data_IF_950977651009
#
_entry.id   IF_950977651009
#
_cell.length_a   1.000
_cell.length_b   1.000
_cell.length_c   1.000
_cell.angle_alpha   90.00
_cell.angle_beta   90.00
_cell.angle_gamma   90.00
#
_symmetry.space_group_name_H-M   'P 1'
#
loop_
_entity.id
_entity.type
_entity.pdbx_description
1 polymer ?
#
# COMPACT_ATOMS: atom_id res chain seq x y z
N UNK A 1 -13.56 -28.31 0.30
CA UNK A 1 -12.08 -27.25 0.88
C UNK A 1 -11.90 -26.43 -0.02
N UNK A 2 -11.96 -25.02 0.63
CA UNK A 2 -11.87 -24.22 -0.38
C UNK A 2 -10.09 -23.74 -0.63
N UNK A 3 -9.68 -23.85 -2.16
CA UNK A 3 -8.22 -23.28 -2.39
C UNK A 3 -7.80 -22.04 -2.14
N UNK A 4 -7.30 -21.38 -1.44
CA UNK A 4 -6.43 -20.40 -1.13
C UNK A 4 -4.90 -20.25 -2.05
N UNK A 5 -4.88 -18.98 -2.25
CA UNK A 5 -3.63 -18.90 -3.41
C UNK A 5 -2.94 -17.16 -2.33
N UNK A 6 -2.12 -16.95 -1.27
CA UNK A 6 -1.96 -16.17 -1.12
C UNK A 6 -0.63 -15.20 -1.61
N UNK A 7 0.28 -16.25 -1.85
CA UNK A 7 1.75 -16.08 -2.59
C UNK A 7 1.48 -15.53 -3.96
N UNK A 8 0.38 -16.14 -4.59
CA UNK A 8 0.21 -15.73 -6.25
C UNK A 8 -0.67 -14.13 -6.06
N UNK A 9 -1.76 -14.22 -5.75
CA UNK A 9 -2.04 -12.68 -5.07
C UNK A 9 -0.97 -11.91 -4.53
N UNK A 10 0.03 -11.86 -4.06
CA UNK A 10 0.52 -11.03 -3.34
C UNK A 10 1.86 -10.83 -4.87
N UNK A 11 2.38 -11.70 -5.26
CA UNK A 11 3.06 -11.42 -6.39
C UNK A 11 2.40 -10.95 -7.96
N UNK A 12 1.08 -11.02 -8.20
CA UNK A 12 0.42 -10.51 -8.80
C UNK A 12 0.50 -9.22 -8.60
N UNK A 13 0.46 -8.69 -7.28
CA UNK A 13 0.09 -7.47 -6.71
C UNK A 13 1.55 -6.79 -7.06
N UNK A 14 2.67 -6.97 -6.79
CA UNK A 14 3.69 -6.88 -6.73
C UNK A 14 4.24 -6.54 -8.22
N UNK A 15 3.34 -7.10 -8.92
CA UNK A 15 4.25 -7.36 -10.65
C UNK A 15 2.92 -6.91 -11.66
N UNK A 16 1.69 -6.42 -10.58
CA UNK A 16 0.86 -5.70 -11.31
C UNK A 16 -0.07 -6.17 -12.31
N UNK A 17 0.17 -7.66 -12.74
CA UNK A 17 -0.26 -8.47 -13.41
C UNK A 17 -2.41 -8.53 -13.37
N UNK A 18 -2.56 -8.69 -14.72
CA UNK A 18 -3.84 -8.87 -14.22
C UNK A 18 -5.14 -10.02 -13.86
N UNK A 19 -5.74 -9.71 -13.51
CA UNK A 19 -6.59 -11.27 -12.91
C UNK A 19 -6.54 -12.18 -13.73
N UNK A 20 -7.20 -11.37 -14.96
CA UNK A 20 -7.42 -12.18 -16.49
C UNK A 20 -6.02 -13.23 -16.34
N UNK A 21 -4.97 -12.69 -16.74
CA UNK A 21 -3.79 -13.16 -17.07
C UNK A 21 -3.65 -14.21 -16.16
N UNK A 22 -3.33 -13.68 -14.95
CA UNK A 22 -3.27 -14.87 -13.98
C UNK A 22 -3.96 -16.01 -13.95
N UNK A 23 -5.25 -15.83 -14.03
CA UNK A 23 -6.24 -17.17 -14.07
C UNK A 23 -5.82 -17.98 -15.30
N UNK A 24 -5.18 -17.50 -16.64
CA UNK A 24 -4.82 -18.41 -17.29
C UNK A 24 -3.59 -18.83 -17.47
N UNK A 25 -2.56 -18.38 -16.76
CA UNK A 25 -1.23 -19.01 -16.22
C UNK A 25 -1.42 -19.54 -14.97
N UNK A 26 -2.41 -19.65 -14.37
CA UNK A 26 -2.40 -20.42 -13.24
C UNK A 26 -3.11 -22.06 -13.23
N UNK A 27 -4.20 -21.82 -14.67
CA UNK A 27 -5.05 -23.09 -14.81
C UNK A 27 -4.06 -23.95 -15.63
N UNK A 28 -3.37 -22.89 -16.65
CA UNK A 28 -1.77 -23.69 -17.67
C UNK A 28 -1.26 -24.76 -16.86
N UNK A 29 -0.81 -23.55 -15.45
CA UNK A 29 0.26 -24.46 -14.79
C UNK A 29 -0.31 -25.71 -13.71
N UNK A 30 -1.67 -25.76 -12.94
CA UNK A 30 -1.90 -26.48 -12.75
C UNK A 30 -2.63 -27.94 -13.46
N UNK A 31 -2.62 -27.87 -14.67
CA UNK A 31 -3.01 -28.78 -15.87
C UNK A 31 -1.80 -29.28 -16.03
N UNK A 32 -0.59 -28.75 -16.10
CA UNK A 32 0.47 -29.03 -16.05
C UNK A 32 1.63 -30.03 -15.30
N UNK A 33 0.48 -29.55 -14.01
CA UNK A 33 0.89 -30.43 -12.64
C UNK A 33 0.11 -31.61 -12.58
N UNK A 34 -0.67 -31.80 -13.65
CA UNK A 34 -1.97 -32.72 -13.75
C UNK A 34 -2.91 -32.92 -12.68
N UNK A 35 -3.55 -31.31 -12.02
CA UNK A 35 -3.83 -31.31 -10.68
C UNK A 35 -5.56 -31.19 -11.35
N UNK A 36 -5.44 -30.46 -12.60
CA UNK A 36 -6.64 -30.33 -13.78
C UNK A 36 -6.60 -31.17 -14.32
N UNK A 37 -7.62 -31.81 -15.01
CA UNK A 37 -7.98 -32.77 -15.51
C UNK A 37 -9.91 -32.64 -16.69
N UNK A 38 -9.31 -33.38 -18.01
CA UNK A 38 -10.39 -33.33 -18.58
C UNK A 38 -11.93 -33.42 -17.90
N UNK A 39 -12.05 -34.30 -16.93
CA UNK A 39 -13.34 -34.26 -16.34
C UNK A 39 -13.48 -34.47 -14.99
N UNK A 40 -12.39 -33.60 -14.39
CA UNK A 40 -12.50 -32.84 -13.14
C UNK A 40 -11.92 -31.02 -12.93
N UNK A 41 -12.84 -30.45 -12.96
CA UNK A 41 -12.91 -29.00 -12.66
C UNK A 41 -13.09 -28.51 -11.21
N UNK A 42 -12.91 -29.48 -10.51
CA UNK A 42 -13.18 -28.89 -9.06
C UNK A 42 -12.51 -27.96 -8.57
N UNK A 43 -10.91 -27.87 -9.28
CA UNK A 43 -10.04 -27.56 -9.15
C UNK A 43 -9.31 -26.48 -9.55
N UNK A 44 -10.23 -25.26 -10.65
CA UNK A 44 -9.59 -24.56 -11.73
C UNK A 44 -10.07 -23.34 -10.59
N UNK A 45 -9.42 -22.75 -11.43
CA UNK A 45 -9.28 -21.20 -10.60
C UNK A 45 -9.76 -20.66 -11.57
N UNK A 46 -10.84 -19.87 -11.46
CA UNK A 46 -11.58 -18.56 -12.29
C UNK A 46 -10.97 -16.95 -11.61
N UNK A 47 -11.33 -16.27 -12.36
CA UNK A 47 -10.83 -14.70 -12.31
C UNK A 47 -11.83 -14.16 -11.02
N UNK A 48 -12.34 -14.49 -10.38
CA UNK A 48 -13.37 -13.76 -9.41
C UNK A 48 -12.37 -14.77 -8.18
N UNK A 49 -11.61 -16.39 -8.36
CA UNK A 49 -10.90 -16.28 -6.59
C UNK A 49 -10.04 -15.54 -7.15
N UNK A 50 -9.21 -15.12 -7.74
CA UNK A 50 -7.73 -14.65 -7.59
C UNK A 50 -8.55 -13.05 -7.18
N UNK A 51 -9.20 -12.72 -7.89
CA UNK A 51 -9.74 -11.44 -6.94
C UNK A 51 -10.37 -11.31 -5.55
N UNK A 52 -10.77 -12.32 -4.70
CA UNK A 52 -11.18 -12.39 -3.78
C UNK A 52 -9.87 -12.54 -2.88
N UNK A 53 -9.03 -13.66 -3.67
CA UNK A 53 -7.79 -13.93 -2.61
C UNK A 53 -7.11 -12.47 -2.95
N UNK A 54 -6.93 -11.63 -3.68
CA UNK A 54 -6.42 -10.15 -3.43
C UNK A 54 -7.02 -9.23 -2.97
N UNK A 55 -7.99 -9.39 -2.14
CA UNK A 55 -8.47 -8.30 -1.95
C UNK A 55 -8.56 -9.07 -0.13
N UNK A 56 -8.30 -10.22 -0.01
CA UNK A 56 -8.44 -10.43 1.55
C UNK A 56 -6.65 -10.56 1.89
N UNK A 57 -6.03 -10.70 0.88
CA UNK A 57 -4.46 -10.52 1.14
C UNK A 57 -3.92 -9.19 1.61
N UNK A 58 -4.18 -8.25 0.76
CA UNK A 58 -4.68 -6.73 1.29
C UNK A 58 -4.81 -6.27 2.42
N UNK A 59 -6.01 -6.95 2.59
CA UNK A 59 -7.25 -6.58 3.48
C UNK A 59 -6.01 -7.25 5.38
N UNK A 60 -5.52 -8.40 4.82
CA UNK A 60 -4.57 -8.94 6.18
C UNK A 60 -3.42 -8.62 5.94
N UNK A 61 -2.79 -7.76 4.97
CA UNK A 61 -1.86 -6.85 5.16
C UNK A 61 -1.73 -5.44 6.05
N UNK A 62 -2.93 -5.33 5.08
CA UNK A 62 -3.23 -3.70 5.97
C UNK A 62 -3.22 -3.71 7.57
N UNK A 63 -4.21 -4.91 8.36
CA UNK A 63 -4.47 -5.04 9.86
C UNK A 63 -2.98 -5.38 10.02
N UNK A 64 -1.73 -5.71 9.47
CA UNK A 64 -0.93 -6.16 9.81
C UNK A 64 -0.04 -5.07 9.88
N UNK A 65 -0.04 -4.02 9.10
CA UNK A 65 0.49 -2.59 9.07
C UNK A 65 0.14 -1.53 9.78
N UNK A 66 -1.72 -1.83 10.19
CA UNK A 66 -2.08 -1.32 11.42
C UNK A 66 -1.87 -1.24 12.90
N UNK A 67 -1.03 -2.69 13.42
CA UNK A 67 -0.62 -3.26 14.30
C UNK A 67 0.75 -2.62 14.54
N UNK A 68 1.07 -2.21 13.12
CA UNK A 68 3.06 -2.05 13.54
C UNK A 68 3.43 -0.62 13.41
N UNK A 69 2.16 0.38 12.76
CA UNK A 69 2.70 1.89 12.95
C UNK A 69 1.48 2.23 13.55
N UNK A 70 1.50 3.11 14.60
CA UNK A 70 1.12 3.92 15.60
C UNK A 70 1.41 5.72 14.98
N UNK A 71 2.33 5.42 13.85
CA UNK A 71 3.10 7.08 13.62
C UNK A 71 3.58 6.60 12.27
N UNK A 72 3.18 7.01 11.13
CA UNK A 72 2.04 8.35 10.63
C UNK A 72 2.13 7.68 9.30
N UNK A 73 0.73 7.95 8.61
CA UNK A 73 0.35 7.31 7.62
C UNK A 73 0.52 8.81 6.79
N UNK A 74 1.55 10.32 7.52
CA UNK A 74 1.44 11.21 6.60
C UNK A 74 2.54 11.35 6.64
N UNK A 75 3.52 12.10 6.10
CA UNK A 75 4.53 12.97 5.31
C UNK A 75 4.31 14.16 5.40
N UNK A 76 5.53 15.22 5.75
CA UNK A 76 6.11 16.66 5.77
C UNK A 76 6.14 16.67 4.27
N UNK A 77 5.75 18.12 3.90
CA UNK A 77 5.76 18.49 2.60
C UNK A 77 5.72 20.34 2.32
N UNK A 78 6.66 20.55 2.15
CA UNK A 78 7.05 22.20 1.86
C UNK A 78 6.28 22.57 0.70
N UNK A 79 4.96 23.50 0.30
CA UNK A 79 4.48 23.71 -0.75
C UNK A 79 4.99 24.88 -1.58
N UNK A 80 5.87 25.17 -0.81
CA UNK A 80 6.58 26.41 -1.24
C UNK A 80 6.40 28.10 -0.91
N UNK A 81 5.25 28.11 -0.22
CA UNK A 81 4.76 29.28 0.55
C UNK A 81 6.15 29.93 1.86
N UNK A 82 5.99 30.89 2.03
CA UNK A 82 6.89 31.52 3.17
C UNK A 82 5.93 32.36 4.10
N UNK A 83 6.17 32.02 5.19
CA UNK A 83 5.58 32.49 6.12
C UNK A 83 6.07 33.63 7.15
N UNK A 84 5.55 34.66 7.71
CA UNK A 84 6.83 35.29 9.05
C UNK A 84 6.47 34.78 9.76
N UNK A 85 7.29 34.43 10.24
CA UNK A 85 7.35 34.13 12.03
C UNK A 85 7.99 35.32 13.02
N UNK A 86 7.22 35.77 14.08
CA UNK A 86 7.50 36.12 15.23
C UNK A 86 8.21 35.52 16.08
N UNK A 87 9.25 35.68 16.14
CA UNK A 87 10.19 34.95 17.37
C UNK A 87 10.60 36.35 18.28
N UNK A 88 10.87 35.18 19.66
CA UNK A 88 12.13 36.37 20.30
C UNK A 88 13.43 36.01 20.48
N UNK A 89 14.28 36.44 20.21
CA UNK A 89 15.70 35.94 20.52
C UNK A 89 16.50 37.23 21.50
N UNK A 90 17.63 36.30 22.11
CA UNK A 90 17.91 36.64 23.09
C UNK A 90 19.37 37.34 22.76
N UNK A 91 19.46 38.20 22.82
CA UNK A 91 20.96 38.70 22.63
C UNK A 91 21.52 39.51 23.99
N UNK A 92 22.14 38.43 24.48
CA UNK A 92 22.74 39.16 25.75
C UNK A 92 21.66 38.99 27.12
N UNK A 93 21.46 40.09 27.27
CA UNK A 93 20.65 40.59 28.65
C UNK A 93 18.72 40.82 27.88
N UNK A 94 19.27 41.32 27.07
CA UNK A 94 17.80 41.83 26.28
C UNK A 94 17.03 40.88 25.46
N UNK A 95 16.01 40.76 25.60
CA UNK A 95 15.32 39.62 24.57
C UNK A 95 14.43 40.67 23.63
N UNK A 96 14.51 40.36 22.39
CA UNK A 96 14.09 40.98 21.26
C UNK A 96 13.12 40.68 20.57
N UNK A 97 12.45 41.20 19.46
CA UNK A 97 11.42 40.62 18.44
C UNK A 97 12.20 40.76 17.21
N UNK A 98 12.03 39.56 16.87
CA UNK A 98 12.69 39.25 15.04
C UNK A 98 11.29 38.75 14.44
N UNK A 99 10.88 39.32 13.27
CA UNK A 99 10.36 38.38 12.44
C UNK A 99 11.48 37.53 10.97
N UNK A 100 11.36 36.10 11.29
CA UNK A 100 11.84 35.44 10.56
C UNK A 100 11.43 34.67 9.65
N UNK A 101 11.26 34.27 8.22
CA UNK A 101 10.85 33.81 7.12
C UNK A 101 11.34 32.36 7.15
N UNK A 102 9.77 31.59 6.93
CA UNK A 102 10.43 30.20 7.33
C UNK A 102 9.34 29.78 6.28
N UNK A 103 9.79 28.35 5.68
CA UNK A 103 8.86 27.66 4.52
C UNK A 103 7.30 27.00 5.65
N UNK A 104 6.29 27.00 4.74
CA UNK A 104 4.95 26.94 5.17
C UNK A 104 5.03 24.85 4.71
N UNK A 105 4.88 24.29 5.74
CA UNK A 105 5.04 22.70 6.07
C UNK A 105 3.36 22.52 6.22
N UNK A 106 3.00 21.92 5.49
CA UNK A 106 1.85 20.76 5.21
C UNK A 106 1.89 19.07 5.43
N UNK A 107 1.16 18.15 6.18
CA UNK A 107 0.76 16.87 6.52
C UNK A 107 0.21 16.52 5.09
N UNK A 108 0.67 15.45 4.38
CA UNK A 108 0.65 15.16 3.01
C UNK A 108 0.00 13.48 3.56
N UNK A 109 -1.16 12.70 3.45
CA UNK A 109 -0.74 11.31 3.40
C UNK A 109 -0.60 10.88 2.46
N UNK A 110 0.10 9.86 2.19
CA UNK A 110 0.55 8.71 0.79
C UNK A 110 -0.54 8.43 0.17
N UNK A 111 -0.50 9.07 -1.12
CA UNK A 111 -2.30 8.61 -1.92
C UNK A 111 -2.14 6.89 -2.13
N UNK A 112 -3.08 6.47 -1.82
CA UNK A 112 -2.88 5.21 -1.56
C UNK A 112 -2.23 4.69 -0.72
N UNK A 113 -1.99 5.05 0.64
CA UNK A 113 -1.36 3.84 1.60
C UNK A 113 -2.67 2.88 1.48
N UNK A 114 -2.07 1.38 0.90
CA UNK A 114 -2.92 0.39 0.97
C UNK A 114 -2.20 -0.94 2.01
#
# INVERSE_FOLDING_TARGET
MRTTFPNVAQACDRTSVSDRSTEILKNADLKDMGIIKKGDSSKVVDRSKIRRERIKTLSDLKRKNEGKHSSSEYDIYFDGRKDKTLIMVKEGERVARKNITEQHAVLISQPRSI
#
